data_IF_525061675802
#
_entry.id   IF_525061675802
#
_cell.length_a   1.000
_cell.length_b   1.000
_cell.length_c   1.000
_cell.angle_alpha   90.00
_cell.angle_beta   90.00
_cell.angle_gamma   90.00
#
_symmetry.space_group_name_H-M   'P 1'
#
loop_
_entity.id
_entity.type
_entity.pdbx_description
1 polymer ?
#
# COMPACT_ATOMS: atom_id res chain seq x y z
N UNK A 1 -20.34 22.15 1.01
CA UNK A 1 -18.97 21.94 0.93
C UNK A 1 -18.61 21.45 -0.50
N UNK A 2 -17.97 21.48 -0.94
CA UNK A 2 -17.17 20.70 -2.47
C UNK A 2 -16.23 20.38 -1.46
N UNK A 3 -16.64 18.73 -1.63
CA UNK A 3 -15.24 17.80 -1.01
C UNK A 3 -14.48 17.06 -2.11
N UNK A 4 -14.42 17.91 -3.34
CA UNK A 4 -13.59 17.09 -4.32
C UNK A 4 -11.83 17.08 -4.00
N UNK A 5 -11.72 16.25 -3.62
CA UNK A 5 -10.16 15.96 -3.63
C UNK A 5 -9.51 16.70 -4.37
N UNK A 6 -8.58 17.06 -4.83
CA UNK A 6 -7.37 17.63 -5.61
C UNK A 6 -7.17 16.20 -5.83
N UNK A 7 -7.24 15.95 -7.66
CA UNK A 7 -6.97 14.62 -8.32
C UNK A 7 -5.64 13.74 -8.10
N UNK A 8 -4.56 14.49 -7.60
CA UNK A 8 -3.30 13.88 -7.32
C UNK A 8 -3.93 13.75 -5.40
N UNK A 9 -4.67 13.87 -4.75
CA UNK A 9 -4.63 13.65 -3.61
C UNK A 9 -5.55 12.37 -3.81
N UNK A 10 -6.69 12.60 -4.39
CA UNK A 10 -7.28 11.10 -4.79
C UNK A 10 -6.92 10.40 -5.41
N UNK A 11 -5.92 10.41 -6.08
CA UNK A 11 -5.16 9.61 -6.56
C UNK A 11 -4.35 8.40 -5.88
N UNK A 12 -3.09 9.57 -5.00
CA UNK A 12 -2.37 9.20 -4.62
C UNK A 12 -3.09 8.80 -2.94
N UNK A 13 -4.15 8.83 -2.59
CA UNK A 13 -5.29 8.18 -1.53
C UNK A 13 -5.74 6.81 -1.97
N UNK A 14 -6.15 6.70 -3.22
CA UNK A 14 -5.93 5.14 -3.87
C UNK A 14 -4.76 4.41 -3.60
N UNK A 15 -3.46 4.84 -4.50
CA UNK A 15 -2.93 4.39 -4.28
C UNK A 15 -2.05 3.76 -2.94
N UNK A 16 -2.54 4.60 -1.86
CA UNK A 16 -1.98 4.65 -0.40
C UNK A 16 -2.89 3.20 -0.14
N UNK A 17 -3.75 3.29 -0.38
CA UNK A 17 -4.69 2.21 0.10
C UNK A 17 -4.32 0.98 0.05
N UNK A 18 -3.76 0.59 -1.73
CA UNK A 18 -3.00 -0.64 -2.52
C UNK A 18 -1.68 -0.95 -1.67
N UNK A 19 -0.94 0.35 -1.36
CA UNK A 19 0.48 0.08 -0.92
C UNK A 19 0.30 0.03 0.62
N UNK A 20 -0.60 0.05 1.13
CA UNK A 20 -0.96 -0.23 3.02
C UNK A 20 -1.05 -2.15 2.28
N UNK A 21 -1.98 -2.70 1.91
CA UNK A 21 -2.14 -3.61 1.68
C UNK A 21 -1.56 -4.64 1.10
N UNK A 22 -0.29 -3.94 0.28
CA UNK A 22 0.77 -4.80 -0.63
C UNK A 22 1.51 -4.43 1.12
N UNK A 23 1.78 -3.79 1.54
CA UNK A 23 2.85 -4.06 2.81
C UNK A 23 2.74 -4.79 3.36
N UNK A 24 1.27 -5.22 3.75
CA UNK A 24 1.24 -6.52 5.00
C UNK A 24 1.25 -7.42 4.11
N UNK A 25 0.78 -7.48 2.83
CA UNK A 25 1.00 -9.29 2.48
C UNK A 25 2.36 -9.44 2.31
N UNK A 26 3.18 -8.30 1.66
CA UNK A 26 5.18 -8.65 1.68
C UNK A 26 5.04 -9.18 3.02
N UNK A 27 4.96 -8.55 4.05
CA UNK A 27 5.41 -8.82 5.31
C UNK A 27 5.13 -10.31 5.59
N UNK A 28 3.54 -10.74 5.55
CA UNK A 28 3.56 -11.93 5.95
C UNK A 28 4.13 -13.10 4.86
N UNK A 29 4.26 -12.69 3.58
CA UNK A 29 4.96 -13.78 2.21
C UNK A 29 6.54 -13.70 2.98
N UNK A 30 7.05 -12.66 2.87
CA UNK A 30 9.13 -12.63 3.03
C UNK A 30 9.18 -13.69 4.52
N UNK A 31 8.19 -13.30 6.02
CA UNK A 31 8.10 -14.33 7.18
C UNK A 31 8.06 -15.92 6.84
N UNK A 32 6.57 -15.99 5.65
CA UNK A 32 6.48 -17.37 5.54
C UNK A 32 7.79 -18.06 4.85
N UNK A 33 8.14 -17.33 4.07
CA UNK A 33 9.05 -18.12 3.07
C UNK A 33 10.68 -17.41 3.00
N UNK A 34 11.85 -18.27 3.14
CA UNK A 34 12.62 -18.14 3.56
C UNK A 34 13.32 -17.83 2.17
N UNK A 35 13.21 -18.50 1.18
CA UNK A 35 13.86 -18.00 -0.12
C UNK A 35 13.19 -16.52 -0.29
N UNK A 36 12.13 -16.23 -0.58
CA UNK A 36 11.56 -14.59 -0.49
C UNK A 36 12.42 -13.85 0.25
N UNK A 37 12.70 -14.14 1.74
CA UNK A 37 13.20 -13.09 2.61
C UNK A 37 14.87 -13.12 1.87
N UNK A 38 15.43 -14.51 1.65
CA UNK A 38 17.04 -13.89 1.13
C UNK A 38 16.85 -13.21 -0.04
N UNK A 39 16.49 -13.70 -1.04
CA UNK A 39 16.22 -12.77 -2.37
C UNK A 39 16.02 -11.82 -1.91
N UNK A 40 15.46 -10.95 -1.02
CA UNK A 40 14.98 -9.46 -0.45
C UNK A 40 16.10 -8.54 -0.35
N UNK A 41 16.86 -9.62 0.44
CA UNK A 41 18.15 -9.38 1.48
C UNK A 41 19.44 -9.52 0.50
N UNK A 42 19.05 -10.23 -0.36
CA UNK A 42 20.42 -9.96 -1.22
C UNK A 42 20.33 -8.92 -2.20
N UNK A 43 19.13 -8.31 -2.55
CA UNK A 43 19.08 -7.20 -3.57
C UNK A 43 19.68 -5.61 -2.87
N UNK A 44 19.48 -5.50 -1.60
CA UNK A 44 20.06 -4.45 -1.08
C UNK A 44 21.04 -4.75 0.12
N UNK A 45 21.34 -5.76 0.59
CA UNK A 45 21.61 -6.38 2.21
C UNK A 45 21.03 -6.39 3.37
N UNK A 46 19.51 -5.93 3.19
CA UNK A 46 18.40 -6.49 3.87
C UNK A 46 17.32 -6.39 3.36
N UNK A 47 16.95 -7.56 3.90
CA UNK A 47 14.95 -7.32 3.37
C UNK A 47 14.12 -6.44 3.70
N UNK A 48 14.17 -5.59 4.98
CA UNK A 48 13.47 -4.41 5.00
C UNK A 48 13.73 -3.22 3.91
N UNK A 49 14.71 -3.30 4.11
CA UNK A 49 15.10 -1.98 2.80
C UNK A 49 14.69 -2.49 1.24
N UNK A 50 14.88 -3.34 1.30
CA UNK A 50 14.21 -4.08 -0.21
C UNK A 50 12.63 -4.26 0.29
N UNK A 51 12.14 -4.45 0.65
CA UNK A 51 10.75 -4.01 1.05
C UNK A 51 10.08 -3.10 1.11
N UNK A 52 10.50 -2.03 1.96
CA UNK A 52 10.33 -0.62 1.63
C UNK A 52 10.73 -0.19 0.30
N UNK A 53 11.26 -0.17 -0.36
CA UNK A 53 12.20 0.19 -1.81
C UNK A 53 10.30 -0.47 -2.99
N UNK A 54 10.31 -1.78 -2.10
CA UNK A 54 8.98 -2.06 -3.07
C UNK A 54 7.71 -1.72 -3.15
N UNK A 55 7.29 -0.94 -1.52
CA UNK A 55 6.47 -0.37 -1.15
C UNK A 55 6.00 1.00 -1.70
N UNK A 56 7.33 1.46 -2.04
CA UNK A 56 7.68 2.82 -2.21
C UNK A 56 7.47 2.71 -3.84
N UNK A 57 7.82 1.67 -4.66
CA UNK A 57 7.65 1.60 -6.08
C UNK A 57 6.07 1.50 -6.32
N UNK A 58 5.49 0.64 -5.67
CA UNK A 58 3.84 0.62 -5.69
C UNK A 58 3.26 1.71 -5.62
N UNK A 59 3.69 3.08 -4.60
CA UNK A 59 3.24 3.57 -4.08
C UNK A 59 2.88 4.76 -5.05
N UNK A 60 4.04 4.89 -5.61
CA UNK A 60 4.58 6.05 -6.58
C UNK A 60 4.00 5.87 -7.97
N UNK A 61 3.89 4.82 -8.50
CA UNK A 61 3.74 4.35 -9.72
C UNK A 61 2.08 4.26 -9.81
N UNK A 62 1.23 3.50 -8.91
CA UNK A 62 -0.15 3.58 -8.75
C UNK A 62 -0.34 5.01 -8.90
N UNK A 63 0.10 5.76 -7.94
CA UNK A 63 -0.40 7.57 -7.38
C UNK A 63 0.26 8.04 -8.86
N UNK A 64 1.15 7.98 -9.23
CA UNK A 64 0.72 8.65 -10.27
C UNK A 64 -0.21 8.25 -11.87
N UNK A 65 -0.57 6.89 -11.83
CA UNK A 65 -0.77 6.40 -12.62
C UNK A 65 -2.34 6.44 -12.22
N UNK A 66 -2.85 6.73 -10.94
CA UNK A 66 -4.03 6.97 -10.50
C UNK A 66 -4.77 8.31 -10.94
N UNK A 67 -3.82 9.28 -10.50
CA UNK A 67 -3.86 11.17 -10.96
C UNK A 67 -4.15 10.80 -12.20
N UNK A 68 -2.98 10.76 -12.84
CA UNK A 68 -3.20 10.74 -14.48
C UNK A 68 -4.37 10.35 -15.27
N UNK A 69 -4.71 8.77 -14.69
CA UNK A 69 -6.16 8.63 -15.06
C UNK A 69 -7.77 8.94 -14.86
N UNK A 70 -7.66 10.03 -13.46
CA UNK A 70 -8.68 11.00 -13.15
C UNK A 70 -9.38 9.75 -11.93
N UNK A 71 -9.16 8.55 -11.52
CA UNK A 71 -9.36 7.46 -11.21
C UNK A 71 -10.78 8.17 -9.79
N UNK A 72 -9.72 8.59 -8.78
CA UNK A 72 -10.27 9.25 -8.18
C UNK A 72 -11.93 10.12 -8.09
N UNK A 73 -11.07 10.67 -9.45
CA UNK A 73 -12.64 11.81 -10.02
C UNK A 73 -13.96 10.88 -10.07
N UNK A 74 -13.87 9.97 -11.12
CA UNK A 74 -14.54 8.87 -11.35
C UNK A 74 -15.59 8.19 -9.93
N UNK A 75 -14.82 8.29 -8.91
CA UNK A 75 -15.38 7.46 -7.95
C UNK A 75 -16.03 8.61 -7.08
N UNK A 76 -15.49 9.82 -7.15
CA UNK A 76 -16.66 11.31 -6.84
C UNK A 76 -16.56 10.89 -4.68
N UNK A 77 -16.44 12.74 -4.45
CA UNK A 77 -16.54 12.75 -3.06
C UNK A 77 -15.44 12.39 -1.88
N UNK A 78 -15.87 11.77 -1.06
CA UNK A 78 -14.92 11.42 -0.15
C UNK A 78 -14.67 10.28 -0.20
N UNK A 79 -14.71 9.14 -1.07
CA UNK A 79 -15.08 7.46 -1.38
C UNK A 79 -13.02 7.15 -1.50
N UNK A 80 -11.95 7.92 -1.90
CA UNK A 80 -10.64 7.85 -2.03
C UNK A 80 -10.14 7.07 -0.57
N UNK A 81 -11.03 8.70 0.13
CA UNK A 81 -10.58 8.87 1.98
C UNK A 81 -11.44 7.65 2.82
N UNK A 82 -12.48 7.19 2.56
CA UNK A 82 -12.96 6.07 3.02
C UNK A 82 -12.57 4.40 2.58
N UNK A 83 -11.92 4.47 1.63
CA UNK A 83 -11.19 3.19 1.26
C UNK A 83 -9.79 3.31 2.11
N UNK A 84 -9.08 4.78 1.87
CA UNK A 84 -7.92 5.07 2.72
C UNK A 84 -8.21 4.23 4.12
N UNK A 85 -9.04 4.81 4.80
CA UNK A 85 -9.40 4.43 6.10
C UNK A 85 -9.25 2.78 6.58
N UNK A 86 -10.89 2.16 5.40
CA UNK A 86 -10.72 0.96 5.46
C UNK A 86 -9.51 -0.21 5.46
N UNK A 87 -9.06 -0.03 4.46
CA UNK A 87 -8.06 -0.37 3.93
C UNK A 87 -6.45 -0.09 5.26
N UNK A 88 -6.72 0.35 5.92
CA UNK A 88 -5.74 1.16 7.37
C UNK A 88 -5.67 -0.03 8.49
N UNK A 89 -8.01 0.06 8.38
CA UNK A 89 -7.72 -1.05 9.55
C UNK A 89 -7.47 -2.25 9.23
N UNK A 90 -7.58 -2.54 7.88
CA UNK A 90 -7.34 -4.00 7.96
C UNK A 90 -6.02 -4.17 7.72
N UNK A 91 -5.03 -3.93 6.73
CA UNK A 91 -3.75 -4.14 6.92
C UNK A 91 -3.57 -3.68 8.22
N UNK A 92 -3.84 -2.81 9.43
CA UNK A 92 -2.86 -2.93 10.53
C UNK A 92 -3.43 -4.01 11.27
N UNK A 93 -5.13 -4.11 11.01
CA UNK A 93 -5.33 -5.72 11.72
C UNK A 93 -4.81 -6.90 11.24
N UNK A 94 -4.56 -6.70 9.84
CA UNK A 94 -3.66 -7.82 9.25
C UNK A 94 -2.52 -8.36 10.15
N UNK A 95 -1.37 -6.96 10.35
CA UNK A 95 -0.25 -7.14 10.75
C UNK A 95 -0.30 -8.03 12.08
N UNK A 96 -1.25 -7.08 12.75
CA UNK A 96 -1.91 -7.46 14.33
C UNK A 96 -1.86 -9.01 14.44
N UNK A 97 -2.74 -9.71 13.62
CA UNK A 97 -3.09 -11.07 13.87
C UNK A 97 -2.10 -12.03 13.49
N UNK A 98 -1.15 -11.36 12.49
CA UNK A 98 -0.08 -12.06 12.12
C UNK A 98 0.79 -12.20 13.15
N UNK A 99 1.39 -11.54 13.70
CA UNK A 99 2.32 -11.56 14.88
C UNK A 99 1.52 -11.92 16.18
N UNK A 100 0.46 -11.95 15.99
CA UNK A 100 0.37 -13.07 17.62
C UNK A 100 -0.01 -14.60 17.72
N UNK A 101 0.18 -14.89 16.00
CA UNK A 101 -0.70 -16.08 15.87
C UNK A 101 0.20 -16.98 15.27
N UNK A 102 1.02 -16.45 14.30
CA UNK A 102 1.64 -17.00 13.50
C UNK A 102 3.75 -16.79 14.09
#
# INVERSE_FOLDING_TARGET
MDNTLNRYAGGFALSASIAILFNTLLAWLKDSLPALNGWMASLTGHHWTTHGLFDLAVFFLLGLAFARGGVADRLGGDAPMKLLAGCTVAAGLGLLLWFLFV
#
